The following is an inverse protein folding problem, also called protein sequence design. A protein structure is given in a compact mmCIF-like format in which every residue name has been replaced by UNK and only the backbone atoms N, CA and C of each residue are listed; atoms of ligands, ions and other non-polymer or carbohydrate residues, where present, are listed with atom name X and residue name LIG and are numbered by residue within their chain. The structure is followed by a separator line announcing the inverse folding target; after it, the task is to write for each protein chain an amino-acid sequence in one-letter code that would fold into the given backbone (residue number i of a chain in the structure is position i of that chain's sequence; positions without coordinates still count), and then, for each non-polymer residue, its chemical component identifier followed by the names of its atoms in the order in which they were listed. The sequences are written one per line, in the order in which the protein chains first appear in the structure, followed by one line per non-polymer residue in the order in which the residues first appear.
data_IF_998039097590
#
_entry.id   IF_998039097590
#
_cell.length_a   1.000
_cell.length_b   1.000
_cell.length_c   1.000
_cell.angle_alpha   90.00
_cell.angle_beta   90.00
_cell.angle_gamma   90.00
#
_symmetry.space_group_name_H-M   'P 1'
#
loop_
_entity.id
_entity.type
_entity.pdbx_description
1 polymer ?
#
# COMPACT_ATOMS: atom_id res chain seq x y z
N UNK A 1 0.79 3.78 -3.21
CA UNK A 1 2.04 3.85 -3.10
C UNK A 1 1.98 2.85 -4.53
N UNK A 2 3.02 2.77 -5.20
CA UNK A 2 3.30 1.99 -6.43
C UNK A 2 3.84 0.71 -6.05
N UNK A 3 3.49 -0.63 -6.77
CA UNK A 3 4.41 -1.82 -6.71
C UNK A 3 4.62 -2.08 -8.37
N UNK A 4 5.64 -2.66 -8.47
CA UNK A 4 6.88 -2.74 -9.40
C UNK A 4 6.00 -4.42 -9.87
N UNK A 5 6.83 -4.83 -10.84
CA UNK A 5 6.18 -6.43 -11.64
C UNK A 5 6.74 -7.67 -10.85
N UNK A 6 7.99 -7.42 -10.19
CA UNK A 6 8.82 -8.00 -9.34
C UNK A 6 7.79 -8.22 -7.94
N UNK A 7 6.93 -7.18 -7.75
CA UNK A 7 6.17 -7.16 -6.46
C UNK A 7 6.83 -6.32 -5.37
N UNK A 8 8.02 -5.52 -5.78
CA UNK A 8 8.12 -4.45 -4.75
C UNK A 8 7.35 -3.52 -4.60
N UNK A 9 7.02 -2.97 -3.13
CA UNK A 9 6.20 -1.98 -2.92
C UNK A 9 7.17 -0.68 -2.43
N UNK A 10 6.82 0.30 -2.73
CA UNK A 10 7.33 1.87 -2.50
C UNK A 10 6.21 2.87 -2.40
N UNK A 11 6.34 3.85 -1.64
CA UNK A 11 6.10 4.92 -1.53
C UNK A 11 6.05 5.50 0.11
N UNK A 12 5.04 6.73 0.49
CA UNK A 12 5.27 7.55 1.36
C UNK A 12 3.88 7.55 2.34
N UNK A 13 3.84 7.57 3.34
CA UNK A 13 2.43 7.63 4.09
C UNK A 13 2.50 9.05 4.98
N UNK A 14 1.91 10.37 4.91
CA UNK A 14 1.44 11.46 5.32
C UNK A 14 0.75 11.51 6.15
N UNK A 15 0.71 11.84 7.74
CA UNK A 15 0.02 12.00 8.44
C UNK A 15 0.08 13.73 9.50
N UNK A 16 -0.24 14.76 9.06
CA UNK A 16 -0.11 16.15 9.23
C UNK A 16 1.58 16.41 8.69
N UNK A 17 2.19 16.95 9.90
CA UNK A 17 4.16 16.81 9.50
C UNK A 17 4.57 15.54 9.65
N UNK A 18 4.02 14.27 9.81
CA UNK A 18 4.64 13.32 9.97
C UNK A 18 4.83 12.61 8.86
N UNK A 19 6.01 11.89 8.37
CA UNK A 19 5.95 11.34 6.91
C UNK A 19 7.14 9.74 7.28
N UNK A 20 6.48 9.10 6.57
CA UNK A 20 6.83 7.44 6.64
C UNK A 20 7.33 7.20 5.16
N UNK A 21 8.43 6.97 4.63
CA UNK A 21 8.80 6.49 3.55
C UNK A 21 8.77 5.20 4.03
N UNK A 22 7.92 4.09 2.66
CA UNK A 22 7.09 2.87 2.97
C UNK A 22 8.56 2.15 1.85
N UNK A 23 8.38 0.84 2.32
CA UNK A 23 9.16 -0.55 1.52
C UNK A 23 8.61 -1.69 1.29
N UNK A 24 8.57 -2.35 0.86
CA UNK A 24 7.78 -3.43 0.81
C UNK A 24 7.72 -4.73 -0.11
N UNK A 25 7.04 -5.92 0.19
CA UNK A 25 6.58 -6.37 -0.76
C UNK A 25 4.68 -7.01 -0.89
N UNK A 26 4.57 -7.51 -2.19
CA UNK A 26 3.56 -7.92 -2.43
C UNK A 26 3.26 -9.35 -3.18
N UNK A 27 3.12 -10.70 -2.81
CA UNK A 27 3.42 -11.61 -3.19
C UNK A 27 1.81 -12.61 -3.04
N UNK A 28 1.24 -13.36 -3.91
CA UNK A 28 0.28 -14.45 -3.84
C UNK A 28 0.50 -15.10 -3.04
N UNK A 29 -0.90 -14.86 -2.08
CA UNK A 29 -0.63 -15.82 -0.87
C UNK A 29 -1.04 -17.21 -0.93
N UNK A 30 -0.90 -17.84 -2.41
CA UNK A 30 -1.37 -19.16 -2.50
C UNK A 30 -0.42 -18.96 -4.26
N UNK A 31 1.03 -19.22 -3.82
CA UNK A 31 1.09 -19.38 -5.53
C UNK A 31 0.83 -20.48 -6.11
N UNK A 32 0.77 -20.04 -7.42
CA UNK A 32 0.38 -20.85 -8.32
C UNK A 32 -1.52 -21.15 -8.45
N UNK A 33 -2.08 -21.07 -7.23
CA UNK A 33 -3.31 -20.92 -7.33
C UNK A 33 -4.09 -19.79 -8.43
N UNK A 34 -5.22 -19.87 -8.89
CA UNK A 34 -5.97 -19.17 -9.18
C UNK A 34 -6.62 -18.17 -8.29
N UNK A 35 -6.20 -17.75 -7.25
CA UNK A 35 -6.80 -17.06 -5.99
C UNK A 35 -5.78 -15.75 -6.09
N UNK A 36 -6.77 -14.80 -6.44
CA UNK A 36 -6.35 -13.19 -6.30
C UNK A 36 -6.11 -12.67 -4.58
N UNK A 37 -5.64 -13.14 -3.97
CA UNK A 37 -5.34 -13.42 -2.77
C UNK A 37 -3.76 -12.75 -2.52
N UNK A 38 -3.53 -11.60 -1.94
CA UNK A 38 -2.03 -11.22 -1.82
C UNK A 38 -1.71 -10.99 -0.50
N UNK A 39 -0.64 -11.56 -0.06
CA UNK A 39 0.38 -11.18 1.09
C UNK A 39 1.53 -10.23 0.96
N UNK A 40 0.84 -9.19 1.73
CA UNK A 40 1.68 -7.89 1.88
C UNK A 40 2.86 -7.89 3.52
N UNK A 41 3.53 -7.53 3.05
CA UNK A 41 5.25 -6.93 4.22
C UNK A 41 5.24 -5.41 3.33
N UNK A 42 5.29 -4.49 4.38
CA UNK A 42 5.81 -2.82 4.42
C UNK A 42 6.38 -2.83 5.70
N UNK A 43 7.21 -1.97 5.78
CA UNK A 43 8.64 -1.62 6.43
C UNK A 43 8.09 -0.09 6.20
N UNK A 44 7.93 0.36 7.33
CA UNK A 44 8.20 1.99 7.45
C UNK A 44 8.93 2.39 8.33
N UNK A 45 10.14 3.67 7.45
CA UNK A 45 11.19 4.68 8.11
C UNK A 45 10.78 5.61 7.99
N UNK A 46 11.90 6.27 8.78
CA UNK A 46 11.39 8.00 9.63
C UNK A 46 12.07 8.62 7.73
N UNK A 47 11.03 9.18 7.31
CA UNK A 47 11.23 10.06 6.03
C UNK A 47 12.49 10.69 5.78
N UNK A 48 13.36 11.20 5.27
CA UNK A 48 13.97 12.40 4.67
C UNK A 48 13.80 13.82 4.96
N UNK A 49 12.66 13.54 3.69
CA UNK A 49 11.76 14.84 3.50
C UNK A 49 11.79 16.17 4.36
N UNK A 50 12.41 17.08 4.02
CA UNK A 50 12.03 18.37 4.68
C UNK A 50 11.00 18.89 5.18
N UNK A 51 11.19 18.93 6.78
CA UNK A 51 9.86 19.48 7.39
C UNK A 51 9.54 18.14 8.16
N UNK A 52 9.83 16.63 7.68
CA UNK A 52 9.12 15.62 8.62
C UNK A 52 9.65 15.75 9.94
N UNK A 53 8.25 15.83 10.53
CA UNK A 53 8.62 15.57 12.42
C UNK A 53 8.71 14.27 12.79
N UNK A 54 8.96 12.91 12.01
CA UNK A 54 8.92 11.73 12.09
C UNK A 54 8.22 10.83 11.32
N UNK A 55 7.84 9.61 11.84
CA UNK A 55 7.08 8.74 11.09
C UNK A 55 5.73 8.61 12.16
N UNK A 56 4.91 8.68 11.51
CA UNK A 56 3.22 8.13 12.57
C UNK A 56 3.15 6.73 12.92
N UNK A 57 3.51 5.86 11.65
CA UNK A 57 3.49 4.14 11.78
C UNK A 57 4.78 3.83 13.17
N UNK A 58 4.84 2.49 13.00
CA UNK A 58 5.95 2.02 14.21
C UNK A 58 7.33 1.81 12.42
N UNK A 59 8.21 2.06 13.69
CA UNK A 59 9.50 2.23 12.47
C UNK A 59 9.84 0.92 13.05
N UNK A 60 10.68 0.35 12.50
CA UNK A 60 11.52 -0.97 12.16
C UNK A 60 10.73 -2.25 12.57
N UNK A 61 9.32 -2.09 12.73
CA UNK A 61 8.55 -2.98 12.77
C UNK A 61 7.63 -3.57 11.50
N UNK A 62 8.09 -4.49 10.88
CA UNK A 62 6.87 -5.18 9.35
C UNK A 62 5.41 -4.93 9.83
N UNK A 63 4.98 -3.85 8.93
CA UNK A 63 3.19 -4.44 9.23
C UNK A 63 2.86 -5.11 7.74
N UNK A 64 2.41 -6.96 8.27
CA UNK A 64 1.51 -7.42 7.72
C UNK A 64 0.07 -7.16 7.23
N UNK A 65 -0.35 -8.19 6.06
CA UNK A 65 -1.82 -7.62 5.98
C UNK A 65 -1.86 -8.49 4.71
N UNK A 66 -3.29 -8.73 4.70
CA UNK A 66 -3.62 -9.59 3.23
C UNK A 66 -4.12 -8.30 2.05
N UNK A 67 -4.12 -8.51 1.04
CA UNK A 67 -4.34 -8.08 0.35
C UNK A 67 -5.20 -7.95 -0.66
N UNK A 68 -6.61 -7.15 -1.45
CA UNK A 68 -7.31 -7.79 -2.39
C UNK A 68 -7.15 -7.08 -3.98
N UNK A 69 -7.66 -7.43 -4.73
CA UNK A 69 -7.57 -6.34 -6.33
C UNK A 69 -8.85 -5.84 -6.28
N UNK A 70 -8.70 -4.57 -6.22
CA UNK A 70 -10.25 -3.57 -6.40
C UNK A 70 -9.58 -2.88 -7.69
N UNK A 71 -10.79 -2.88 -8.41
CA UNK A 71 -10.89 -1.56 -9.37
C UNK A 71 -11.02 -0.85 -9.65
N UNK A 72 -10.26 0.33 -9.79
CA UNK A 72 -10.50 1.72 -9.08
C UNK A 72 -10.43 2.47 -10.63
N UNK A 73 -11.33 3.80 -10.97
CA UNK A 73 -10.80 4.83 -12.21
C UNK A 73 -9.72 5.16 -11.92
N UNK A 74 -8.90 5.08 -13.12
CA UNK A 74 -7.53 5.46 -12.95
C UNK A 74 -7.28 6.87 -12.94
N UNK A 75 -8.84 7.94 -12.96
CA UNK A 75 -8.72 9.13 -12.64
C UNK A 75 -8.94 9.37 -11.50
N UNK A 76 -9.07 8.51 -10.51
CA UNK A 76 -10.17 9.16 -9.27
C UNK A 76 -10.98 8.98 -9.18
N UNK A 77 -11.85 9.21 -10.14
CA UNK A 77 -13.49 9.55 -9.89
C UNK A 77 -14.38 8.71 -9.33
N UNK A 78 -15.25 8.98 -8.78
CA UNK A 78 -16.19 8.61 -7.91
C UNK A 78 -17.24 8.41 -8.92
N UNK A 79 -17.53 8.99 -9.68
CA UNK A 79 -18.78 8.78 -10.67
C UNK A 79 -18.27 8.00 -11.90
N UNK A 80 -18.46 7.25 -12.41
CA UNK A 80 -18.51 6.26 -13.77
C UNK A 80 -19.16 6.54 -14.61
N UNK A 81 -18.83 6.47 -15.94
CA UNK A 81 -19.12 6.51 -16.53
C UNK A 81 -18.81 6.09 -18.09
N UNK A 82 -19.62 5.46 -19.01
CA UNK A 82 -18.80 4.27 -20.71
C UNK A 82 -17.38 4.39 -20.83
N UNK A 83 -17.21 5.67 -21.07
CA UNK A 83 -15.74 5.85 -21.05
C UNK A 83 -14.36 5.71 -19.50
N UNK A 84 -14.91 5.24 -19.00
CA UNK A 84 -14.21 5.02 -17.13
C UNK A 84 -13.26 4.32 -17.40
N UNK A 85 -11.68 4.59 -17.92
CA UNK A 85 -11.07 2.93 -17.52
C UNK A 85 -10.47 2.72 -16.16
N UNK A 86 -10.31 2.07 -15.69
CA UNK A 86 -9.98 1.06 -14.09
C UNK A 86 -8.77 0.68 -14.52
N UNK A 87 -8.19 1.27 -13.47
CA UNK A 87 -6.78 0.65 -12.95
C UNK A 87 -6.43 -0.57 -11.82
N UNK A 88 -5.93 -1.43 -11.92
CA UNK A 88 -5.61 -2.61 -11.00
C UNK A 88 -5.00 -2.55 -9.41
N UNK A 89 -5.74 -2.22 -8.66
CA UNK A 89 -5.06 -1.39 -7.09
C UNK A 89 -5.29 -2.84 -6.51
N UNK A 90 -4.06 -3.12 -5.52
CA UNK A 90 -4.58 -3.52 -4.50
C UNK A 90 -4.93 -2.65 -3.29
N UNK A 91 -5.71 -3.47 -2.55
CA UNK A 91 -6.26 -2.75 -1.20
C UNK A 91 -5.56 -3.69 0.30
N UNK A 92 -5.44 -2.98 0.78
CA UNK A 92 -4.74 -3.98 2.14
C UNK A 92 -5.26 -3.71 3.49
N UNK A 93 -5.64 -4.03 4.29
CA UNK A 93 -5.58 -3.66 5.89
C UNK A 93 -4.95 -4.32 6.39
N UNK A 94 -3.76 -3.93 7.06
CA UNK A 94 -2.51 -3.95 7.86
C UNK A 94 -2.71 -3.66 9.16
N UNK A 95 -1.68 -3.86 10.23
CA UNK A 95 -1.55 -3.70 11.29
C UNK A 95 -0.15 -3.05 12.09
N UNK A 96 -0.90 -1.95 12.62
CA UNK A 96 0.53 -1.34 13.14
C UNK A 96 1.37 -1.73 13.71
N UNK A 97 1.70 -2.72 14.16
CA UNK A 97 2.30 -3.81 14.96
C UNK A 97 2.12 -3.56 16.80
N UNK A 98 1.62 -2.05 16.71
CA UNK A 98 1.09 -1.96 17.88
C UNK A 98 -0.33 -1.79 18.76
N UNK A 99 -0.91 -2.46 17.41
CA UNK A 99 -2.66 -3.22 17.96
C UNK A 99 -3.73 -1.60 17.20
N UNK A 100 -2.82 -0.75 16.50
CA UNK A 100 -3.85 -0.23 15.69
C UNK A 100 -3.90 -0.51 14.22
N UNK A 101 -4.71 -0.34 13.52
CA UNK A 101 -5.22 -0.84 11.53
C UNK A 101 -4.84 0.44 10.87
N UNK A 102 -4.71 0.38 9.62
CA UNK A 102 -4.34 1.10 8.56
C UNK A 102 -4.61 0.88 7.11
N UNK A 103 -5.37 1.29 6.63
CA UNK A 103 -5.32 1.00 4.81
C UNK A 103 -4.53 1.34 3.72
N UNK A 104 -3.98 0.52 3.02
CA UNK A 104 -3.31 1.02 1.90
C UNK A 104 -3.54 0.63 0.38
N UNK A 105 -3.14 1.36 -0.18
CA UNK A 105 -3.52 1.12 -1.65
C UNK A 105 -2.50 1.26 -2.30
N UNK A 106 -2.17 0.34 -3.10
CA UNK A 106 -1.02 0.38 -3.99
C UNK A 106 -1.57 -0.23 -5.67
N UNK A 107 -0.79 0.54 -6.69
CA UNK A 107 -1.70 0.74 -8.21
C UNK A 107 -0.12 0.47 -8.98
N UNK A 108 -0.31 -0.33 -9.79
CA UNK A 108 1.10 -0.98 -10.73
C UNK A 108 1.42 0.26 -11.43
N UNK A 109 2.81 0.26 -11.43
CA UNK A 109 3.52 1.55 -11.85
C UNK A 109 3.45 1.12 -13.49
#
# INVERSE_FOLDING_TARGET
MQIDDAGNVTGTYTSGTRICDLQGTATLATPGSAKNLYAVRIVAENSTQPGSTGCALSTGVPHNGFAAIRLMPADGSIIVNSSTRYARTLVMAGSTGTGGYFTMQMTKQ
#
